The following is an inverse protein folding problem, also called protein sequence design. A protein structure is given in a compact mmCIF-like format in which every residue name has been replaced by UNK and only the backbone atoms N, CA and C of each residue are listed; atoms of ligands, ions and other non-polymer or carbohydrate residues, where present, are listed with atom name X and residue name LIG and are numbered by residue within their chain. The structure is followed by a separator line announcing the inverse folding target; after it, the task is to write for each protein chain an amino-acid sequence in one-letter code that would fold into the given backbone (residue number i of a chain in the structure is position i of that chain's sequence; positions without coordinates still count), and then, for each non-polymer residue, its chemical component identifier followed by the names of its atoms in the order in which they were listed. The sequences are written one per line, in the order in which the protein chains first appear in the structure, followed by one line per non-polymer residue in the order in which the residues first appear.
data_IF_150558549679
#
_entry.id   IF_150558549679
#
_cell.length_a   1.000
_cell.length_b   1.000
_cell.length_c   1.000
_cell.angle_alpha   90.00
_cell.angle_beta   90.00
_cell.angle_gamma   90.00
#
_symmetry.space_group_name_H-M   'P 1'
#
loop_
_entity.id
_entity.type
_entity.pdbx_description
1 polymer ?
#
# COMPACT_ATOMS: atom_id res chain seq x y z
N UNK A 1 4.53 15.23 13.31
CA UNK A 1 4.11 13.95 13.48
C UNK A 1 3.37 13.10 11.70
N UNK A 2 3.80 12.17 11.75
CA UNK A 2 4.04 11.32 10.59
C UNK A 2 2.65 9.86 11.02
N UNK A 3 1.53 10.12 9.76
CA UNK A 3 0.72 8.76 9.91
C UNK A 3 1.29 8.18 8.86
N UNK A 4 1.16 6.33 9.05
CA UNK A 4 1.22 5.67 8.31
C UNK A 4 0.27 4.85 8.00
N UNK A 5 -0.50 4.29 7.16
CA UNK A 5 -1.36 3.24 7.25
C UNK A 5 -0.74 1.76 6.63
N UNK A 6 -0.75 0.73 7.59
CA UNK A 6 -1.00 -0.79 7.54
C UNK A 6 -1.66 -1.70 6.69
N UNK A 7 -1.61 -1.57 5.08
CA UNK A 7 -1.91 -2.07 4.06
C UNK A 7 -1.30 -2.37 3.06
N UNK A 8 -2.05 -3.45 2.27
CA UNK A 8 -1.79 -3.35 1.19
C UNK A 8 -2.93 -3.65 -0.27
N UNK A 9 -4.13 -2.89 0.33
CA UNK A 9 -5.47 -2.99 -0.11
C UNK A 9 -5.22 -1.17 -0.70
N UNK A 10 -5.41 -1.47 -1.89
CA UNK A 10 -5.35 0.02 -3.06
C UNK A 10 -6.14 0.92 -3.09
N UNK A 11 -7.79 0.32 -2.13
CA UNK A 11 -8.59 0.59 -2.17
C UNK A 11 -8.20 2.00 -1.01
N UNK A 12 -7.81 1.18 0.13
CA UNK A 12 -7.48 1.56 1.19
C UNK A 12 -6.47 2.93 0.96
N UNK A 13 -5.08 2.69 0.72
CA UNK A 13 -4.40 3.16 0.43
C UNK A 13 -5.18 4.73 -0.41
N UNK A 14 -5.54 4.45 -1.26
CA UNK A 14 -6.12 5.63 -1.77
C UNK A 14 -7.22 6.59 -1.48
N UNK A 15 -7.54 5.97 -0.96
CA UNK A 15 -8.83 6.77 0.08
C UNK A 15 -8.45 7.61 1.25
N UNK A 16 -7.16 7.08 1.52
CA UNK A 16 -6.63 7.29 2.67
C UNK A 16 -5.42 8.68 2.49
N UNK A 17 -5.17 8.57 0.91
CA UNK A 17 -3.73 9.54 0.12
C UNK A 17 -4.99 10.70 -0.21
N UNK A 18 -6.16 10.03 -0.66
CA UNK A 18 -7.14 11.08 -1.07
C UNK A 18 -7.87 12.21 0.32
N UNK A 19 -7.62 11.68 1.39
CA UNK A 19 -8.06 12.32 2.48
C UNK A 19 -7.15 13.53 2.70
N UNK A 20 -5.41 13.24 2.17
CA UNK A 20 -4.45 14.04 2.75
C UNK A 20 -3.66 14.03 3.66
N UNK A 21 -3.61 12.76 4.51
CA UNK A 21 -3.20 12.94 5.49
C UNK A 21 -2.28 11.51 6.01
N UNK A 22 -2.07 10.98 4.70
CA UNK A 22 -0.94 9.91 4.43
C UNK A 22 0.65 10.31 4.14
N UNK A 23 1.57 9.77 5.08
CA UNK A 23 3.01 10.11 5.23
C UNK A 23 3.67 9.03 4.40
N UNK A 24 2.90 7.87 4.12
CA UNK A 24 3.09 6.82 3.49
C UNK A 24 2.74 5.67 3.72
N UNK A 25 2.98 4.45 3.57
CA UNK A 25 2.28 2.85 3.74
C UNK A 25 3.02 1.76 4.17
N UNK A 26 2.88 1.26 5.29
CA UNK A 26 3.60 0.32 6.09
C UNK A 26 2.90 -1.24 5.16
N UNK A 27 3.58 -2.12 4.53
CA UNK A 27 3.16 -3.73 4.30
C UNK A 27 3.97 -4.32 4.46
N UNK A 28 3.42 -6.07 4.24
CA UNK A 28 4.19 -7.09 4.19
C UNK A 28 3.88 -8.08 3.39
N UNK A 29 4.24 -9.02 3.44
CA UNK A 29 4.01 -10.18 2.53
C UNK A 29 2.75 -11.17 2.81
N UNK A 30 2.17 -10.95 4.06
CA UNK A 30 0.90 -11.57 5.18
C UNK A 30 -0.42 -10.71 4.19
N UNK A 31 -0.03 -9.29 4.56
CA UNK A 31 -0.67 -8.71 3.89
C UNK A 31 -1.45 -8.56 2.23
N UNK A 32 -0.29 -8.42 1.45
CA UNK A 32 0.17 -9.09 -0.21
C UNK A 32 -1.16 -10.25 -0.25
N UNK A 33 -0.74 -10.71 0.69
CA UNK A 33 -1.61 -12.32 0.66
C UNK A 33 -3.02 -12.54 1.09
N UNK A 34 -3.25 -11.36 2.00
CA UNK A 34 -4.98 -11.69 2.24
C UNK A 34 -5.31 -10.46 1.06
N UNK A 35 -5.29 -9.89 0.32
CA UNK A 35 -5.58 -9.38 -0.48
C UNK A 35 -5.52 -9.58 -2.02
N UNK A 36 -5.19 -11.08 -1.82
CA UNK A 36 -5.09 -12.09 -3.28
C UNK A 36 -4.02 -11.83 -3.92
N UNK A 37 -3.23 -11.53 -3.46
CA UNK A 37 -1.84 -11.13 -4.38
C UNK A 37 -0.74 -12.01 -3.97
N UNK A 38 0.28 -12.89 -4.91
CA UNK A 38 0.76 -13.96 -4.72
C UNK A 38 2.01 -13.90 -5.64
N UNK A 39 2.98 -14.88 -5.34
CA UNK A 39 4.22 -14.67 -6.17
C UNK A 39 5.13 -13.41 -6.24
N UNK A 40 6.05 -13.86 -6.67
CA UNK A 40 7.08 -12.70 -6.60
C UNK A 40 7.00 -11.37 -7.73
N UNK A 41 7.11 -11.34 -8.72
CA UNK A 41 6.38 -10.82 -9.64
C UNK A 41 5.20 -9.85 -9.32
N UNK A 42 4.16 -10.29 -8.83
CA UNK A 42 3.13 -9.97 -8.91
C UNK A 42 3.02 -8.94 -7.45
N UNK A 43 3.64 -9.35 -6.17
CA UNK A 43 4.12 -8.88 -5.37
C UNK A 43 4.98 -7.60 -5.57
N UNK A 44 6.25 -7.81 -6.40
CA UNK A 44 6.97 -6.38 -6.64
C UNK A 44 6.13 -5.50 -7.64
N UNK A 45 5.29 -6.17 -8.81
CA UNK A 45 4.35 -5.00 -9.13
C UNK A 45 3.54 -4.18 -8.13
N UNK A 46 2.49 -4.73 -7.33
CA UNK A 46 1.88 -4.09 -6.59
C UNK A 46 2.86 -3.45 -5.27
N UNK A 47 4.10 -3.43 -4.93
CA UNK A 47 5.01 -2.39 -4.02
C UNK A 47 5.07 -1.10 -5.16
N UNK A 48 5.43 -1.14 -6.30
CA UNK A 48 5.43 -0.21 -7.37
C UNK A 48 4.37 0.82 -7.39
N UNK A 49 2.78 -0.03 -7.79
CA UNK A 49 1.81 0.50 -7.41
C UNK A 49 1.84 1.44 -6.34
N UNK A 50 1.88 1.36 -5.14
CA UNK A 50 1.54 1.27 -3.74
C UNK A 50 2.84 2.85 -3.97
N UNK A 51 4.25 3.02 -4.38
CA UNK A 51 5.23 3.90 -4.39
C UNK A 51 4.60 5.20 -5.24
N UNK A 52 4.10 4.76 -6.61
CA UNK A 52 3.69 5.66 -7.32
C UNK A 52 1.87 6.24 -6.79
N UNK A 53 1.10 5.55 -6.17
CA UNK A 53 0.03 6.04 -5.56
C UNK A 53 0.07 7.56 -4.18
N UNK A 54 1.55 7.07 -3.03
CA UNK A 54 2.04 8.14 -2.16
C UNK A 54 3.29 8.51 -2.48
N UNK A 55 3.44 9.61 -2.12
CA UNK A 55 4.67 10.39 -1.96
C UNK A 55 5.54 10.52 -1.20
N UNK A 56 5.66 9.11 -0.09
CA UNK A 56 5.74 8.78 0.75
C UNK A 56 7.58 8.68 1.24
#
# INVERSE_FOLDING_TARGET
MKFFIDTADLAQIKEANDLGILDGVTTNPSLMAKVGIKGAEAVMAHYKTICEMVDG
#
